data_IF_523556113467
#
_entry.id   IF_523556113467
#
_cell.length_a   1.000
_cell.length_b   1.000
_cell.length_c   1.000
_cell.angle_alpha   90.00
_cell.angle_beta   90.00
_cell.angle_gamma   90.00
#
_symmetry.space_group_name_H-M   'P 1'
#
loop_
_entity.id
_entity.type
_entity.pdbx_description
1 polymer ?
#
# COMPACT_ATOMS: atom_id res chain seq x y z
N UNK A 1 -1.53 12.92 5.30
CA UNK A 1 -2.28 12.19 5.04
C UNK A 1 -3.77 12.71 5.65
N UNK A 2 -3.91 12.78 6.70
CA UNK A 2 -5.10 13.68 7.49
C UNK A 2 -6.03 14.35 6.75
N UNK A 3 -5.36 15.58 6.27
CA UNK A 3 -6.25 16.40 5.31
C UNK A 3 -6.75 15.55 3.94
N UNK A 4 -6.36 14.53 3.76
CA UNK A 4 -6.58 13.46 2.56
C UNK A 4 -7.94 12.67 3.12
N UNK A 5 -7.87 12.33 4.37
CA UNK A 5 -8.88 11.21 5.12
C UNK A 5 -10.17 12.58 5.69
N UNK A 6 -9.88 13.72 5.53
CA UNK A 6 -11.18 14.72 5.90
C UNK A 6 -11.66 15.21 4.69
N UNK A 7 -10.44 15.10 3.92
CA UNK A 7 -12.06 14.91 2.08
C UNK A 7 -12.42 13.67 1.68
N UNK A 8 -11.89 12.66 1.82
CA UNK A 8 -12.64 11.81 1.87
C UNK A 8 -13.99 11.62 2.46
N UNK A 9 -13.71 11.82 3.56
CA UNK A 9 -14.92 11.96 4.88
C UNK A 9 -15.77 13.09 4.39
N UNK A 10 -15.31 14.17 3.68
CA UNK A 10 -16.45 15.26 3.34
C UNK A 10 -17.16 14.78 1.91
N UNK A 11 -16.62 14.23 1.19
CA UNK A 11 -17.14 13.44 -0.17
C UNK A 11 -18.67 12.41 1.06
N UNK A 12 -17.99 11.93 1.31
CA UNK A 12 -18.80 10.65 2.01
C UNK A 12 -19.98 11.34 2.47
N UNK A 13 -20.10 12.39 3.63
CA UNK A 13 -20.78 12.99 4.14
C UNK A 13 -21.87 14.01 3.22
N UNK A 14 -21.13 14.76 2.10
CA UNK A 14 -22.24 14.94 1.33
C UNK A 14 -23.02 14.15 0.57
N UNK A 15 -22.75 12.76 0.31
CA UNK A 15 -23.33 12.00 -0.13
C UNK A 15 -24.47 11.33 1.06
N UNK A 16 -24.71 11.10 1.65
CA UNK A 16 -25.06 10.98 2.95
C UNK A 16 -26.02 12.41 2.87
N UNK A 17 -25.32 13.64 3.18
CA UNK A 17 -26.49 14.23 3.14
C UNK A 17 -27.58 14.27 1.91
N UNK A 18 -27.34 13.70 1.29
CA UNK A 18 -28.18 13.64 0.16
C UNK A 18 -29.11 12.54 0.19
N UNK A 19 -28.83 11.68 0.33
CA UNK A 19 -30.04 10.56 0.62
C UNK A 19 -30.76 10.98 2.35
N UNK A 20 -30.31 11.36 2.96
CA UNK A 20 -30.72 12.20 4.61
C UNK A 20 -31.65 12.70 3.65
N UNK A 21 -31.68 13.30 2.92
CA UNK A 21 -33.08 14.86 2.69
C UNK A 21 -33.65 13.95 1.78
N UNK A 22 -33.45 12.87 0.68
CA UNK A 22 -34.56 12.82 -0.21
C UNK A 22 -35.04 11.26 0.38
N UNK A 23 -34.82 10.93 1.70
CA UNK A 23 -35.43 9.66 2.70
C UNK A 23 -36.38 10.06 3.68
N UNK A 24 -36.66 11.34 3.78
CA UNK A 24 -36.81 11.63 4.63
C UNK A 24 -38.54 12.79 3.94
N UNK A 25 -40.00 12.33 4.20
CA UNK A 25 -40.74 12.41 3.34
C UNK A 25 -41.02 14.49 4.33
N UNK A 26 -40.98 14.87 5.33
CA UNK A 26 -41.24 15.61 6.07
C UNK A 26 -40.18 16.86 4.89
N UNK A 27 -39.43 16.53 4.23
CA UNK A 27 -38.55 17.26 3.50
C UNK A 27 -39.22 18.39 2.03
N UNK A 28 -39.96 17.49 1.74
CA UNK A 28 -40.92 17.56 0.37
C UNK A 28 -42.50 18.29 0.52
N UNK A 29 -42.18 19.31 0.05
CA UNK A 29 -43.52 19.75 -0.14
C UNK A 29 -44.81 19.40 -0.80
N UNK A 30 -46.21 19.65 -0.82
CA UNK A 30 -47.30 18.64 -1.42
C UNK A 30 -46.92 18.34 -3.11
N UNK A 31 -46.35 19.40 -3.82
CA UNK A 31 -46.19 19.32 -4.74
C UNK A 31 -45.14 18.42 -5.34
N UNK A 32 -43.73 18.31 -4.48
CA UNK A 32 -43.11 17.23 -4.78
C UNK A 32 -43.02 16.43 -4.26
N UNK A 33 -44.23 15.99 -3.58
CA UNK A 33 -44.06 14.25 -3.06
C UNK A 33 -44.35 12.91 -4.14
N UNK A 34 -44.57 13.66 -5.40
CA UNK A 34 -44.13 12.51 -6.59
C UNK A 34 -42.78 11.95 -6.42
N UNK A 35 -41.62 13.10 -6.19
CA UNK A 35 -40.43 12.86 -5.84
C UNK A 35 -39.98 12.01 -4.86
N UNK A 36 -40.73 12.18 -4.33
CA UNK A 36 -39.76 11.56 -2.57
C UNK A 36 -40.66 9.79 -2.86
N UNK A 37 -42.00 10.00 -3.84
CA UNK A 37 -42.42 8.68 -4.21
C UNK A 37 -41.72 7.71 -4.53
N UNK A 38 -41.10 8.60 -5.92
CA UNK A 38 -40.39 8.33 -6.82
C UNK A 38 -38.56 7.41 -6.45
N UNK A 39 -38.26 8.83 -5.43
CA UNK A 39 -36.92 8.35 -4.97
C UNK A 39 -37.12 7.01 -3.57
N UNK A 40 -38.20 6.86 -2.64
CA UNK A 40 -38.11 5.70 -1.63
C UNK A 40 -38.47 4.23 -2.79
N UNK A 41 -39.21 4.36 -3.67
CA UNK A 41 -39.50 3.38 -4.57
C UNK A 41 -38.23 2.49 -5.51
N UNK A 42 -37.21 3.89 -5.76
CA UNK A 42 -35.90 3.41 -6.24
C UNK A 42 -34.51 2.62 -5.36
N UNK A 43 -35.00 3.47 -4.06
CA UNK A 43 -34.12 3.14 -2.60
C UNK A 43 -34.45 1.88 -2.21
N UNK A 44 -35.68 1.36 -2.36
CA UNK A 44 -36.18 0.11 -1.28
C UNK A 44 -36.03 -0.93 -2.83
N UNK A 45 -35.56 -0.82 -4.41
CA UNK A 45 -35.12 -1.84 -5.17
C UNK A 45 -33.66 -1.85 -5.20
N UNK A 46 -33.29 -0.89 -5.34
CA UNK A 46 -32.01 -0.88 -5.28
C UNK A 46 -31.66 -1.16 -4.12
N UNK A 47 -31.61 -1.39 -2.54
CA UNK A 47 -31.58 -2.16 -1.51
C UNK A 47 -31.58 -3.42 -1.84
N UNK A 48 -32.77 -3.86 -2.24
CA UNK A 48 -32.94 -5.71 -2.70
C UNK A 48 -31.95 -5.73 -3.63
N UNK A 49 -31.29 -5.27 -4.77
CA UNK A 49 -30.34 -5.65 -5.59
C UNK A 49 -29.29 -5.43 -4.93
N UNK A 50 -28.71 -4.79 -4.25
CA UNK A 50 -27.43 -4.68 -3.91
C UNK A 50 -27.14 -5.62 -2.28
N UNK A 51 -28.11 -6.17 -1.97
CA UNK A 51 -27.78 -7.28 -1.03
C UNK A 51 -27.91 -8.31 -1.49
N UNK A 52 -28.65 -8.33 -2.86
CA UNK A 52 -28.64 -10.19 -3.48
C UNK A 52 -27.32 -9.82 -4.02
N UNK A 53 -26.28 -9.01 -4.12
CA UNK A 53 -25.22 -8.82 -4.49
C UNK A 53 -24.00 -9.07 -3.52
N UNK A 54 -24.47 -8.86 -2.38
CA UNK A 54 -23.76 -8.82 -1.31
C UNK A 54 -23.04 -7.73 -1.23
N UNK A 55 -23.43 -6.32 -1.84
CA UNK A 55 -22.04 -5.40 -2.61
C UNK A 55 -21.56 -4.49 -0.78
N UNK A 56 -22.34 -4.37 -0.07
CA UNK A 56 -21.53 -4.20 1.59
C UNK A 56 -20.28 -4.76 1.63
N UNK A 57 -20.45 -5.97 1.51
CA UNK A 57 -19.04 -7.13 1.79
C UNK A 57 -17.60 -6.59 0.68
N UNK A 58 -18.46 -5.95 -0.18
CA UNK A 58 -16.75 -5.54 -1.03
C UNK A 58 -16.28 -4.31 -0.52
N UNK A 59 -17.10 -3.05 0.48
CA UNK A 59 -16.87 -2.01 0.88
C UNK A 59 -15.64 -1.98 1.86
N UNK A 60 -15.94 -2.57 2.95
CA UNK A 60 -15.88 -2.85 4.33
C UNK A 60 -15.76 -4.62 4.82
N UNK A 61 -15.64 -5.14 4.82
CA UNK A 61 -15.79 -6.23 5.59
C UNK A 61 -14.34 -7.26 6.52
N UNK A 62 -14.94 -7.93 7.68
CA UNK A 62 -13.62 -8.78 8.28
C UNK A 62 -12.75 -9.38 6.80
N UNK A 63 -13.71 -10.00 6.04
CA UNK A 63 -13.19 -10.64 5.15
C UNK A 63 -12.02 -9.88 4.40
N UNK A 64 -11.40 -9.81 3.58
CA UNK A 64 -10.98 -8.73 2.63
C UNK A 64 -10.09 -7.43 3.13
N UNK A 65 -10.53 -6.96 4.32
CA UNK A 65 -10.14 -5.99 4.89
C UNK A 65 -9.20 -5.07 4.32
N UNK A 66 -7.97 -6.09 4.83
CA UNK A 66 -6.49 -5.94 4.35
C UNK A 66 -6.75 -5.56 2.26
N UNK A 67 -7.07 -5.77 2.24
CA UNK A 67 -6.92 -5.58 0.44
C UNK A 67 -7.70 -4.49 0.21
N UNK A 68 -9.48 -4.27 0.74
CA UNK A 68 -10.05 -3.04 0.48
C UNK A 68 -9.53 -1.76 1.24
N UNK A 69 -8.42 -2.15 2.52
CA UNK A 69 -7.69 -0.94 2.80
C UNK A 69 -6.82 -0.78 1.49
N UNK A 70 -6.13 -1.46 1.26
CA UNK A 70 -4.71 -1.34 0.00
C UNK A 70 -5.49 -0.75 -1.17
N UNK A 71 -6.97 -0.90 -1.18
CA UNK A 71 -7.08 -0.58 -2.88
C UNK A 71 -8.16 1.12 -2.48
N UNK A 72 -8.36 1.73 -1.72
CA UNK A 72 -8.77 2.70 -0.76
C UNK A 72 -7.35 3.73 -1.33
N UNK A 73 -6.05 3.10 -0.77
CA UNK A 73 -4.87 3.93 -0.31
C UNK A 73 -4.28 4.25 -2.37
N UNK A 74 -4.95 2.91 -2.81
CA UNK A 74 -4.31 3.09 -4.76
C UNK A 74 -5.42 3.85 -5.05
N UNK A 75 -6.57 4.10 -4.86
CA UNK A 75 -7.52 5.15 -5.57
C UNK A 75 -7.06 6.35 -5.12
N UNK A 76 -6.58 7.07 -3.64
CA UNK A 76 -5.60 7.92 -3.52
C UNK A 76 -4.80 8.15 -4.23
N UNK A 77 -3.92 7.54 -4.66
CA UNK A 77 -2.48 7.66 -5.72
C UNK A 77 -2.67 7.41 -7.04
N UNK A 78 -3.50 6.52 -7.81
CA UNK A 78 -3.57 6.02 -8.84
C UNK A 78 -4.97 5.79 -9.42
N UNK A 79 -5.78 6.28 -8.61
CA UNK A 79 -7.38 6.78 -9.26
C UNK A 79 -7.48 7.97 -9.03
N UNK A 80 -7.04 8.88 -8.53
CA UNK A 80 -6.90 10.63 -8.62
C UNK A 80 -5.75 11.21 -8.54
N UNK A 81 -4.51 10.56 -7.56
CA UNK A 81 -3.71 11.58 -7.37
C UNK A 81 -2.97 11.62 -8.56
N UNK A 82 -2.24 10.84 -9.41
CA UNK A 82 -2.03 10.66 -10.72
C UNK A 82 -2.84 11.69 -11.72
N UNK A 83 -3.72 12.95 -11.47
CA UNK A 83 -4.45 13.91 -12.50
C UNK A 83 -3.54 14.79 -11.96
N UNK A 84 -2.67 14.86 -10.71
CA UNK A 84 -1.66 15.88 -10.36
C UNK A 84 -0.32 16.34 -11.28
N UNK A 85 -0.03 15.07 -12.00
CA UNK A 85 0.71 15.01 -12.71
C UNK A 85 1.11 15.66 -14.02
N UNK A 86 0.97 17.04 -14.46
CA UNK A 86 0.69 17.60 -15.42
C UNK A 86 2.05 17.98 -15.91
N UNK A 87 2.83 18.48 -15.02
CA UNK A 87 4.37 18.90 -16.16
C UNK A 87 5.68 17.51 -15.21
N UNK A 88 6.84 18.05 -15.51
CA UNK A 88 7.85 17.15 -15.07
C UNK A 88 8.42 17.43 -13.92
N UNK A 89 7.94 18.27 -13.85
CA UNK A 89 8.16 18.82 -11.57
C UNK A 89 6.52 18.48 -10.80
N UNK A 90 6.09 18.11 -11.50
CA UNK A 90 4.47 17.91 -10.64
C UNK A 90 4.91 15.93 -10.85
N UNK A 91 5.29 15.70 -11.41
CA UNK A 91 5.67 13.77 -11.91
C UNK A 91 7.18 13.57 -10.64
N UNK A 92 8.15 14.13 -10.79
CA UNK A 92 8.75 14.61 -9.66
C UNK A 92 8.14 14.40 -8.20
N UNK A 93 7.51 15.25 -7.92
CA UNK A 93 6.97 15.29 -6.63
C UNK A 93 5.74 14.33 -6.29
N UNK A 94 5.38 13.65 -7.25
CA UNK A 94 4.20 12.75 -6.66
C UNK A 94 5.37 11.38 -7.05
N UNK A 95 6.40 11.32 -7.34
CA UNK A 95 7.57 10.01 -6.72
C UNK A 95 7.85 10.31 -5.81
N UNK A 96 8.41 11.79 -4.98
CA UNK A 96 8.79 11.55 -4.24
C UNK A 96 7.68 11.70 -2.62
N UNK A 97 6.44 11.94 -2.99
CA UNK A 97 5.27 11.53 -2.90
C UNK A 97 4.85 9.92 -2.25
N UNK A 98 4.79 9.08 -3.38
CA UNK A 98 4.74 7.93 -3.39
C UNK A 98 5.73 7.60 -2.53
N UNK A 99 7.30 7.66 -2.10
CA UNK A 99 7.96 7.20 -1.53
C UNK A 99 8.66 7.52 -0.15
N UNK A 100 7.71 8.54 0.17
CA UNK A 100 7.56 9.12 1.10
C UNK A 100 6.48 8.08 2.07
N UNK A 101 5.24 8.06 1.31
CA UNK A 101 3.90 7.19 1.20
C UNK A 101 4.22 5.55 1.74
N UNK A 102 5.40 4.99 0.79
CA UNK A 102 5.95 3.47 1.22
C UNK A 102 6.81 3.34 2.45
N UNK A 103 7.62 4.04 2.95
CA UNK A 103 7.85 4.95 4.44
C UNK A 103 7.12 4.80 5.15
N UNK A 104 5.91 5.55 4.73
CA UNK A 104 5.05 5.50 6.23
C UNK A 104 4.05 3.90 6.40
N UNK A 105 4.19 3.17 5.08
CA UNK A 105 3.65 2.07 5.09
C UNK A 105 4.85 1.05 5.72
N UNK A 106 5.92 1.28 5.91
CA UNK A 106 6.90 0.47 6.35
C UNK A 106 7.54 0.55 7.93
N UNK A 107 6.78 1.83 8.19
CA UNK A 107 6.36 1.99 9.78
C UNK A 107 5.22 1.57 10.71
N UNK A 108 4.11 1.48 9.54
CA UNK A 108 3.03 0.91 10.04
C UNK A 108 3.33 -0.78 10.14
N UNK A 109 4.31 -1.41 9.77
CA UNK A 109 4.82 -3.02 10.23
C UNK A 109 5.66 -2.96 11.20
N UNK A 110 5.97 -1.35 11.98
CA UNK A 110 6.41 -1.76 13.07
C UNK A 110 5.93 -2.29 14.06
N UNK A 111 4.07 -2.57 14.26
CA UNK A 111 3.15 -3.13 14.64
C UNK A 111 3.78 -4.66 14.84
N UNK A 112 4.54 -4.88 13.60
CA UNK A 112 5.03 -6.70 13.92
C UNK A 112 5.82 -6.95 15.04
N UNK A 113 6.83 -5.92 15.38
CA UNK A 113 7.63 -6.06 16.24
C UNK A 113 7.17 -5.52 18.09
N UNK A 114 6.63 -4.21 17.66
CA UNK A 114 6.41 -3.79 18.86
C UNK A 114 5.21 -3.96 19.20
N UNK A 115 5.09 -5.07 20.59
CA UNK A 115 3.54 -5.23 21.41
C UNK A 115 2.87 -3.58 21.70
N UNK A 116 3.45 -2.86 22.55
CA UNK A 116 3.41 -1.59 22.88
C UNK A 116 2.15 -0.52 21.46
N UNK A 117 2.88 -0.43 20.62
CA UNK A 117 2.67 -0.13 19.39
C UNK A 117 1.06 -0.82 18.88
N UNK A 118 1.06 -2.15 18.61
CA UNK A 118 0.17 -2.84 18.13
C UNK A 118 -1.24 -3.14 19.31
N UNK A 119 -1.00 -2.62 20.47
CA UNK A 119 -1.87 -2.91 21.72
C UNK A 119 -2.58 -1.23 21.70
N UNK A 120 -1.72 -0.28 21.39
CA UNK A 120 -2.48 1.14 21.87
C UNK A 120 -3.33 1.06 19.95
N UNK A 121 -2.87 0.51 19.12
CA UNK A 121 -3.40 1.11 17.57
C UNK A 121 -4.83 0.00 17.84
N UNK A 122 -4.72 -1.30 18.27
CA UNK A 122 -6.15 -2.06 18.26
C UNK A 122 -7.08 -1.47 19.30
N UNK A 123 -6.58 -0.94 20.40
CA UNK A 123 -7.15 -0.28 21.09
C UNK A 123 -8.33 0.95 20.61
N UNK A 124 -7.15 1.99 19.94
CA UNK A 124 -7.88 2.94 18.74
C UNK A 124 -8.99 2.85 18.46
N UNK A 125 -8.59 1.69 17.17
CA UNK A 125 -9.24 0.90 16.36
C UNK A 125 -10.74 0.12 16.43
N UNK A 126 -10.67 -0.37 17.62
CA UNK A 126 -11.67 -1.11 18.54
C UNK A 126 -12.98 -0.15 19.17
N UNK A 127 -12.03 1.40 19.36
CA UNK A 127 -12.92 2.01 19.91
C UNK A 127 -13.87 3.25 18.66
N UNK A 128 -13.12 3.43 17.45
CA UNK A 128 -13.63 3.82 16.51
C UNK A 128 -14.16 2.86 15.98
N UNK A 129 -14.07 2.06 15.59
CA UNK A 129 -14.98 0.82 15.01
C UNK A 129 -15.18 -0.62 15.93
N UNK A 130 -16.68 -0.50 16.64
CA UNK A 130 -16.49 -1.56 18.06
C UNK A 130 -16.51 -2.71 17.29
N UNK A 131 -17.05 -3.26 16.22
CA UNK A 131 -17.03 -4.33 15.83
C UNK A 131 -15.81 -5.38 15.32
N UNK A 132 -15.42 -4.58 15.16
CA UNK A 132 -13.52 -4.79 15.42
C UNK A 132 -13.37 -5.69 17.11
N UNK A 133 -13.87 -5.59 17.95
CA UNK A 133 -13.41 -5.82 19.32
C UNK A 133 -14.27 -7.38 19.65
N UNK A 134 -15.40 -7.74 18.45
CA UNK A 134 -16.03 -8.67 18.76
C UNK A 134 -15.49 -10.13 17.55
N UNK A 135 -14.28 -9.57 17.21
CA UNK A 135 -13.75 -10.67 16.10
C UNK A 135 -12.60 -11.75 17.06
N UNK A 136 -12.63 -13.10 16.69
CA UNK A 136 -12.17 -14.06 17.82
C UNK A 136 -10.50 -13.66 17.97
N UNK A 137 -10.07 -12.69 17.37
CA UNK A 137 -9.09 -12.87 17.70
C UNK A 137 -7.95 -11.77 18.42
N UNK A 138 -9.26 -11.02 18.00
CA UNK A 138 -9.42 -9.26 18.91
C UNK A 138 -8.21 -8.92 19.98
N UNK A 139 -8.87 -9.69 20.86
CA UNK A 139 -8.19 -9.69 22.69
C UNK A 139 -6.91 -10.59 22.30
N UNK A 140 -6.69 -11.34 21.71
CA UNK A 140 -5.38 -12.36 21.69
C UNK A 140 -4.34 -11.53 20.94
N UNK A 141 -4.85 -10.84 19.86
CA UNK A 141 -3.73 -10.09 19.36
C UNK A 141 -3.64 -8.79 20.34
N UNK A 142 -3.98 -8.57 21.20
CA UNK A 142 -4.12 -7.19 21.89
C UNK A 142 -2.58 -7.76 22.74
N UNK A 143 -3.51 -8.83 23.64
CA UNK A 143 -2.43 -9.30 24.45
C UNK A 143 -1.04 -9.74 24.75
N UNK A 144 -1.27 -10.57 23.45
CA UNK A 144 0.23 -11.08 22.70
C UNK A 144 1.49 -10.04 22.48
N UNK A 145 2.41 -10.39 23.85
CA UNK A 145 3.49 -10.14 23.80
C UNK A 145 4.49 -11.05 22.90
N UNK A 146 5.39 -10.31 21.82
CA UNK A 146 6.07 -11.02 20.81
C UNK A 146 6.11 -10.50 19.18
N UNK A 147 6.75 -11.31 19.00
CA UNK A 147 6.77 -11.02 17.30
C UNK A 147 5.59 -11.84 16.56
N UNK A 148 4.60 -10.77 15.53
CA UNK A 148 3.81 -11.35 14.87
C UNK A 148 3.92 -10.86 13.10
N UNK A 149 3.41 -11.58 11.91
CA UNK A 149 3.39 -10.87 10.48
C UNK A 149 4.96 -11.75 10.32
N UNK A 150 5.72 -11.44 11.07
CA UNK A 150 7.48 -12.30 10.08
C UNK A 150 6.77 -13.31 9.42
N UNK A 151 8.10 -14.01 9.07
CA UNK A 151 8.42 -14.96 7.60
C UNK A 151 8.71 -16.39 8.85
N UNK A 152 7.86 -16.83 8.64
CA UNK A 152 7.91 -18.50 8.96
C UNK A 152 9.50 -18.88 9.76
N UNK A 153 9.25 -19.00 10.69
CA UNK A 153 10.28 -19.43 11.89
C UNK A 153 11.19 -18.12 12.61
N UNK A 154 10.74 -17.14 12.10
CA UNK A 154 10.89 -15.76 12.74
C UNK A 154 9.41 -15.34 13.59
N UNK A 155 8.56 -15.31 13.02
CA UNK A 155 7.29 -14.91 13.95
C UNK A 155 6.84 -15.99 15.19
N UNK A 156 6.53 -15.18 16.39
CA UNK A 156 6.56 -16.02 17.73
C UNK A 156 5.10 -16.40 17.74
N UNK A 157 3.93 -15.40 17.25
CA UNK A 157 2.70 -15.56 16.94
C UNK A 157 2.23 -17.31 16.13
N UNK A 158 1.72 -17.90 16.77
CA UNK A 158 0.87 -18.87 15.92
C UNK A 158 0.10 -18.24 14.47
N UNK A 159 -0.34 -19.59 13.63
CA UNK A 159 -0.66 -18.89 12.24
C UNK A 159 -1.95 -18.42 12.31
N UNK A 160 -2.38 -18.46 12.78
CA UNK A 160 -4.22 -17.61 12.75
C UNK A 160 -3.98 -16.11 13.29
N UNK A 161 -2.99 -16.27 14.46
CA UNK A 161 -2.56 -14.79 15.16
C UNK A 161 -2.30 -14.07 13.70
N UNK A 162 -0.91 -14.54 12.95
CA UNK A 162 -0.33 -13.93 11.90
C UNK A 162 -1.45 -13.55 11.30
N UNK A 163 -2.10 -14.66 10.38
CA UNK A 163 -3.69 -14.35 9.50
C UNK A 163 -4.41 -13.18 9.58
N UNK A 164 -4.82 -12.80 11.52
CA UNK A 164 -5.70 -11.90 11.61
C UNK A 164 -5.07 -10.37 11.46
N UNK A 165 -3.56 -10.29 12.31
CA UNK A 165 -2.91 -9.53 12.48
C UNK A 165 -3.18 -8.67 11.06
N UNK A 166 -2.10 -9.40 9.73
CA UNK A 166 -2.45 -8.85 8.35
C UNK A 166 -3.59 -8.66 7.83
N UNK A 167 -4.50 -9.03 8.87
CA UNK A 167 -6.21 -8.14 8.02
C UNK A 167 -6.38 -7.11 8.76
N UNK A 168 -5.90 -6.55 9.32
CA UNK A 168 -5.97 -5.37 10.13
C UNK A 168 -5.23 -3.86 9.56
N UNK A 169 -4.03 -4.77 8.50
CA UNK A 169 -3.21 -4.37 8.13
C UNK A 169 -4.24 -3.49 6.68
N UNK A 170 -3.45 -2.63 6.12
CA UNK A 170 -3.28 -2.57 4.52
C UNK A 170 -2.31 -3.76 4.09
N UNK A 171 -2.75 -3.80 2.76
CA UNK A 171 -1.70 -5.05 2.54
C UNK A 171 -0.32 -4.27 1.91
N UNK A 172 1.00 -4.48 2.80
CA UNK A 172 2.06 -4.18 3.37
C UNK A 172 2.80 -5.00 2.44
N UNK A 173 4.14 -4.91 3.22
CA UNK A 173 5.39 -5.88 2.39
C UNK A 173 4.89 -7.24 1.59
N UNK A 174 4.88 -7.57 0.23
CA UNK A 174 4.43 -8.09 -0.34
C UNK A 174 3.10 -7.70 -1.35
N UNK A 175 2.67 -6.84 -1.64
CA UNK A 175 1.66 -6.10 -2.43
C UNK A 175 2.05 -4.57 -2.50
N UNK A 176 1.20 -3.72 -1.71
CA UNK A 176 0.66 -2.57 -2.12
C UNK A 176 2.48 -1.38 -2.33
N UNK A 177 2.83 -2.07 -1.09
CA UNK A 177 4.73 -0.90 -1.73
C UNK A 177 5.14 -1.21 -2.78
N UNK A 178 5.26 -2.45 -3.38
CA UNK A 178 6.17 -3.24 -4.45
C UNK A 178 4.97 -2.85 -5.60
N UNK A 179 3.82 -2.33 -5.86
CA UNK A 179 2.91 -2.14 -7.01
C UNK A 179 3.18 -0.92 -7.11
N UNK A 180 3.49 -0.09 -5.67
CA UNK A 180 3.61 1.58 -5.93
C UNK A 180 5.22 1.76 -6.39
N UNK A 181 5.81 0.86 -6.22
CA UNK A 181 7.35 1.21 -6.28
C UNK A 181 7.68 0.45 -7.83
N UNK A 182 6.97 0.01 -8.30
CA UNK A 182 6.74 -0.85 -9.72
C UNK A 182 6.54 0.77 -10.51
N UNK A 183 5.49 1.23 -10.34
CA UNK A 183 4.48 2.32 -10.55
C UNK A 183 5.44 3.96 -11.02
N UNK A 184 6.41 3.69 -9.49
CA UNK A 184 7.02 4.75 -9.78
C UNK A 184 8.52 4.55 -10.80
N UNK A 185 8.87 3.58 -10.88
CA UNK A 185 10.08 2.95 -11.65
C UNK A 185 9.59 3.09 -13.33
N UNK A 186 8.46 3.02 -13.48
CA UNK A 186 7.53 2.86 -14.80
C UNK A 186 7.74 4.47 -15.28
N UNK A 187 6.98 5.57 -14.10
CA UNK A 187 7.47 6.54 -13.99
C UNK A 187 8.54 7.27 -14.54
N UNK A 188 9.27 7.09 -14.05
CA UNK A 188 10.90 7.87 -13.66
C UNK A 188 11.79 7.13 -14.93
N UNK A 189 11.36 6.39 -15.63
CA UNK A 189 11.75 5.76 -17.07
C UNK A 189 11.53 6.32 -17.81
N UNK A 190 10.46 6.69 -17.64
CA UNK A 190 9.21 6.93 -19.18
C UNK A 190 9.12 6.02 -19.75
N UNK A 191 8.63 4.73 -19.36
CA UNK A 191 8.38 3.48 -20.29
C UNK A 191 7.31 4.08 -21.47
N UNK A 192 6.21 4.86 -20.71
CA UNK A 192 5.40 4.93 -22.07
C UNK A 192 4.03 5.50 -21.29
N UNK A 193 2.51 5.58 -21.83
CA UNK A 193 1.33 5.92 -21.50
C UNK A 193 1.32 4.62 -20.15
N UNK A 194 1.22 5.26 -19.04
CA UNK A 194 0.77 3.84 -17.63
C UNK A 194 -0.50 4.00 -17.37
N UNK A 195 -1.29 2.90 -17.75
CA UNK A 195 -2.73 2.54 -16.90
C UNK A 195 -2.90 1.76 -16.10
N UNK A 196 -2.68 1.94 -14.78
CA UNK A 196 -3.10 1.66 -13.27
C UNK A 196 -4.10 0.81 -13.23
N UNK A 197 -3.93 -0.82 -13.27
CA UNK A 197 -5.19 -2.00 -13.48
C UNK A 197 -4.93 -2.05 -12.14
N UNK A 198 -5.01 -1.81 -10.98
CA UNK A 198 -4.32 -2.52 -9.26
C UNK A 198 -6.28 -2.62 -8.93
N UNK A 199 -7.12 -1.64 -9.58
CA UNK A 199 -8.20 -0.92 -8.70
C UNK A 199 -9.69 -2.04 -9.01
N UNK A 200 -8.43 -2.39 -10.52
CA UNK A 200 -9.90 -3.26 -11.79
C UNK A 200 -9.27 -5.07 -11.58
N UNK A 201 -10.01 -5.47 -10.62
CA UNK A 201 -9.26 -7.17 -10.46
C UNK A 201 -9.85 -7.83 -11.66
N UNK A 202 -10.91 -7.36 -12.11
CA UNK A 202 -11.61 -8.23 -12.94
C UNK A 202 -12.05 -7.07 -14.65
N UNK A 203 -12.17 -6.91 -16.06
CA UNK A 203 -12.66 -6.53 -16.70
C UNK A 203 -13.82 -7.51 -16.76
N UNK A 204 -14.48 -7.04 -16.99
CA UNK A 204 -15.93 -7.81 -17.20
C UNK A 204 -16.68 -7.85 -18.60
N UNK A 205 -17.30 -8.66 -18.97
CA UNK A 205 -17.54 -9.11 -20.21
C UNK A 205 -19.11 -9.55 -19.92
N UNK A 206 -20.10 -9.68 -20.48
CA UNK A 206 -21.48 -10.64 -20.22
C UNK A 206 -21.20 -12.06 -20.20
N UNK A 207 -19.83 -12.39 -21.19
CA UNK A 207 -20.04 -13.56 -20.78
C UNK A 207 -19.10 -14.39 -20.12
N UNK A 208 -18.15 -13.78 -19.59
CA UNK A 208 -16.48 -13.98 -18.88
C UNK A 208 -16.15 -12.57 -18.15
N UNK A 209 -14.89 -13.17 -17.65
CA UNK A 209 -14.00 -11.82 -17.00
C UNK A 209 -12.76 -12.19 -17.15
N UNK A 210 -12.09 -11.35 -17.28
CA UNK A 210 -10.61 -11.47 -17.56
C UNK A 210 -10.09 -10.80 -16.37
N UNK A 211 -8.76 -11.61 -15.83
CA UNK A 211 -8.18 -11.26 -14.87
C UNK A 211 -6.81 -10.11 -15.57
N UNK A 212 -6.84 -8.70 -15.52
CA UNK A 212 -5.91 -7.82 -16.03
C UNK A 212 -4.36 -7.61 -14.91
N UNK A 213 -3.34 -7.56 -16.16
CA UNK A 213 -2.18 -7.18 -15.35
C UNK A 213 -2.36 -6.02 -13.97
N UNK A 214 -1.41 -6.13 -13.63
CA UNK A 214 -1.43 -4.82 -12.51
C UNK A 214 -1.12 -3.36 -13.04
N UNK A 215 -0.73 -2.87 -14.17
CA UNK A 215 -0.37 -1.96 -15.24
C UNK A 215 -0.42 -2.40 -16.53
N UNK A 216 -1.17 -1.59 -17.40
CA UNK A 216 -1.11 -1.59 -18.92
C UNK A 216 -0.01 -0.51 -19.21
N UNK A 217 1.08 -0.92 -20.21
CA UNK A 217 1.97 0.19 -20.62
C UNK A 217 1.59 0.16 -21.92
N UNK A 218 1.68 1.54 -22.54
CA UNK A 218 1.31 1.89 -24.18
C UNK A 218 2.64 3.04 -24.30
N UNK A 219 3.71 2.34 -24.91
CA UNK A 219 4.93 2.76 -25.69
C UNK A 219 4.61 3.48 -26.88
N UNK A 220 5.85 4.47 -27.17
CA UNK A 220 5.81 5.29 -27.69
C UNK A 220 5.50 5.38 -29.29
N UNK A 221 6.05 3.72 -29.98
CA UNK A 221 5.43 2.87 -30.50
C UNK A 221 4.02 2.64 -30.78
N UNK A 222 3.20 2.26 -29.51
CA UNK A 222 1.69 1.96 -29.08
C UNK A 222 1.54 1.14 -29.43
N UNK A 223 2.75 -0.02 -29.31
CA UNK A 223 2.98 -1.16 -28.60
C UNK A 223 1.72 -1.22 -27.00
N UNK A 224 1.20 -2.06 -26.72
CA UNK A 224 0.99 -2.20 -25.41
C UNK A 224 1.39 -3.63 -25.01
N UNK A 225 1.74 -3.33 -23.15
CA UNK A 225 2.68 -4.49 -22.93
C UNK A 225 1.82 -4.65 -21.41
N UNK A 226 1.40 -6.07 -20.80
CA UNK A 226 1.37 -6.04 -19.36
C UNK A 226 2.56 -6.45 -18.81
N UNK A 227 2.14 -5.37 -17.57
CA UNK A 227 3.34 -5.73 -16.09
C UNK A 227 2.55 -5.88 -15.06
N UNK A 228 2.80 -7.65 -14.82
CA UNK A 228 2.33 -7.93 -12.96
C UNK A 228 3.59 -7.56 -12.31
N UNK A 229 3.06 -7.72 -10.97
CA UNK A 229 3.75 -7.63 -9.93
C UNK A 229 4.00 -9.00 -9.07
N UNK A 230 5.16 -9.14 -8.30
CA UNK A 230 4.97 -10.34 -7.77
C UNK A 230 5.51 -11.91 -8.31
N UNK A 231 5.55 -12.48 -7.28
CA UNK A 231 6.35 -13.83 -7.45
C UNK A 231 4.99 -14.58 -7.94
N UNK A 232 5.47 -15.75 -8.81
CA UNK A 232 5.36 -16.93 -9.23
C UNK A 232 3.32 -16.15 -9.86
N UNK A 233 3.59 -15.49 -10.73
CA UNK A 233 1.86 -14.95 -11.14
C UNK A 233 2.48 -15.08 -12.90
N UNK A 234 3.31 -15.73 -13.53
CA UNK A 234 3.96 -16.26 -14.36
C UNK A 234 2.20 -17.15 -15.28
N UNK A 235 1.43 -17.41 -14.41
CA UNK A 235 0.47 -18.25 -14.58
C UNK A 235 -0.78 -17.43 -15.32
N UNK A 236 -0.73 -16.26 -14.22
CA UNK A 236 -2.06 -15.26 -14.75
C UNK A 236 -1.17 -14.22 -15.85
N UNK A 237 -0.16 -14.15 -15.59
CA UNK A 237 0.40 -13.28 -17.13
C UNK A 237 0.50 -13.78 -18.07
N UNK A 238 0.13 -15.25 -18.64
CA UNK A 238 0.14 -16.26 -19.40
C UNK A 238 -1.08 -16.34 -19.90
N UNK A 239 -2.03 -15.90 -19.08
CA UNK A 239 -3.00 -16.57 -19.13
C UNK A 239 -4.12 -15.25 -19.77
N UNK A 240 -4.09 -13.81 -19.01
CA UNK A 240 -3.94 -13.02 -19.74
C UNK A 240 -3.55 -12.55 -21.31
N UNK A 241 -2.07 -12.77 -22.10
CA UNK A 241 -1.51 -12.93 -22.85
C UNK A 241 -2.05 -13.49 -23.98
N UNK A 242 -2.50 -14.72 -23.47
CA UNK A 242 -3.33 -15.80 -24.28
C UNK A 242 -4.77 -15.49 -24.30
N UNK A 243 -5.52 -14.73 -23.70
CA UNK A 243 -6.75 -14.33 -23.84
C UNK A 243 -6.77 -12.84 -24.59
N UNK A 244 -6.21 -12.01 -25.02
CA UNK A 244 -6.14 -10.31 -25.11
C UNK A 244 -4.59 -10.45 -26.08
N UNK A 245 -3.89 -11.06 -26.84
CA UNK A 245 -2.36 -11.11 -27.24
C UNK A 245 -1.79 -9.80 -27.15
N UNK A 246 -2.12 -9.38 -25.70
CA UNK A 246 -0.75 -8.33 -25.02
C UNK A 246 0.30 -8.60 -24.77
N UNK A 247 1.45 -8.95 -24.90
CA UNK A 247 2.08 -9.80 -24.04
C UNK A 247 2.22 -9.08 -22.53
N UNK A 248 2.56 -10.20 -21.93
CA UNK A 248 2.46 -9.44 -20.41
C UNK A 248 3.99 -10.40 -20.07
N UNK A 249 4.43 -9.06 -18.81
CA UNK A 249 5.22 -9.50 -18.18
C UNK A 249 5.14 -9.62 -16.47
N UNK A 250 6.24 -10.62 -16.33
CA UNK A 250 6.16 -10.05 -14.58
C UNK A 250 7.10 -9.65 -13.88
N UNK A 251 7.21 -8.78 -12.87
CA UNK A 251 8.38 -7.82 -12.24
C UNK A 251 8.43 -8.83 -11.00
N UNK A 252 9.18 -9.72 -10.27
CA UNK A 252 9.65 -10.10 -9.57
C UNK A 252 10.34 -9.10 -8.65
N UNK A 253 9.77 -8.72 -7.40
CA UNK A 253 10.06 -7.79 -6.34
C UNK A 253 10.78 -8.60 -4.96
N UNK A 254 10.92 -9.75 -4.66
CA UNK A 254 11.06 -10.31 -3.67
C UNK A 254 12.99 -10.32 -3.56
N UNK A 255 13.27 -10.34 -4.79
CA UNK A 255 14.63 -10.14 -5.20
C UNK A 255 15.09 -8.50 -5.16
N UNK A 256 14.04 -7.83 -5.31
CA UNK A 256 14.36 -6.22 -5.62
C UNK A 256 14.76 -5.96 -3.86
N UNK A 257 16.15 -5.94 -3.75
CA UNK A 257 17.25 -4.90 -2.93
C UNK A 257 16.72 -3.83 -2.11
N UNK A 258 15.32 -3.43 -2.37
CA UNK A 258 14.84 -2.11 -2.48
C UNK A 258 15.16 -1.61 -0.68
N UNK A 259 14.73 -2.28 -0.34
CA UNK A 259 15.45 -1.76 1.33
C UNK A 259 14.93 -2.77 1.99
N UNK A 260 15.67 -3.31 3.43
CA UNK A 260 15.93 -4.07 4.43
C UNK A 260 15.12 -4.39 5.63
N UNK A 261 14.87 -5.41 6.12
CA UNK A 261 14.52 -5.19 7.95
C UNK A 261 15.82 -4.85 8.63
N UNK A 262 16.07 -4.33 9.71
CA UNK A 262 16.87 -4.35 10.56
C UNK A 262 17.38 -5.64 10.95
N UNK A 263 17.97 -6.29 10.72
CA UNK A 263 18.60 -7.41 11.64
C UNK A 263 18.63 -7.80 13.10
N UNK A 264 18.37 -6.82 14.29
CA UNK A 264 18.51 -6.69 15.31
C UNK A 264 17.06 -6.46 15.70
N UNK A 265 16.50 -5.72 15.41
CA UNK A 265 14.90 -5.36 15.88
C UNK A 265 13.76 -5.72 14.83
N UNK A 266 13.84 -6.58 13.80
CA UNK A 266 13.45 -6.74 12.98
C UNK A 266 12.68 -5.89 12.21
N UNK A 267 12.50 -4.19 12.48
CA UNK A 267 11.87 -2.85 11.77
C UNK A 267 12.57 -3.00 10.72
N UNK A 268 11.77 -2.43 9.41
CA UNK A 268 12.00 -2.19 8.15
C UNK A 268 12.97 -0.62 8.31
N UNK A 269 13.56 -0.68 7.47
CA UNK A 269 14.64 0.69 7.55
C UNK A 269 14.01 1.45 5.87
N UNK A 270 13.36 2.76 6.22
CA UNK A 270 13.07 3.38 5.38
C UNK A 270 13.71 3.88 4.40
N UNK A 271 13.19 3.96 3.42
CA UNK A 271 14.41 5.23 2.27
C UNK A 271 14.82 6.47 2.75
N UNK A 272 15.79 6.65 2.91
CA UNK A 272 16.24 8.34 3.25
C UNK A 272 16.31 9.54 2.41
N UNK A 273 16.06 10.52 2.61
CA UNK A 273 15.94 11.39 1.98
C UNK A 273 16.65 11.93 0.42
N UNK A 274 18.57 11.52 1.00
CA UNK A 274 18.79 11.28 0.21
C UNK A 274 18.61 9.86 -1.20
N UNK A 275 18.35 9.21 -0.74
CA UNK A 275 17.39 8.17 -1.86
C UNK A 275 16.70 8.62 -2.70
N UNK A 276 15.48 9.51 -1.33
CA UNK A 276 14.13 10.07 -2.29
C UNK A 276 14.51 11.04 -2.61
N UNK A 277 15.29 12.26 -2.72
CA UNK A 277 15.13 13.19 -3.33
C UNK A 277 16.23 12.71 -4.89
N UNK A 278 17.20 11.45 -4.99
CA UNK A 278 17.99 11.58 -6.02
C UNK A 278 16.84 10.91 -7.08
N UNK A 279 16.36 10.01 -6.25
CA UNK A 279 15.36 8.64 -7.33
C UNK A 279 14.06 9.60 -8.02
N UNK A 280 13.66 10.83 -6.99
CA UNK A 280 12.31 11.30 -8.01
C UNK A 280 12.53 12.80 -8.52
N UNK A 281 14.18 13.07 -9.12
CA UNK A 281 14.75 13.85 -9.50
C UNK A 281 15.00 13.19 -10.82
N UNK A 282 14.50 13.68 -12.00
CA UNK A 282 14.30 12.92 -13.36
C UNK A 282 15.49 13.71 -13.92
N UNK A 283 16.25 14.66 -13.75
CA UNK A 283 17.72 15.25 -14.38
C UNK A 283 18.63 14.07 -13.70
N UNK A 284 18.66 13.69 -12.40
CA UNK A 284 19.49 13.02 -12.04
C UNK A 284 19.88 11.49 -12.22
N UNK A 285 21.14 11.04 -13.20
CA UNK A 285 20.94 9.64 -13.40
C UNK A 285 21.44 9.02 -12.78
N UNK A 286 20.35 7.46 -12.64
CA UNK A 286 20.97 5.98 -11.78
C UNK A 286 21.70 5.03 -12.27
N UNK A 287 22.67 5.04 -12.30
CA UNK A 287 24.10 4.02 -13.34
C UNK A 287 24.13 3.60 -12.02
N UNK A 288 23.56 2.86 -10.56
CA UNK A 288 24.09 1.83 -10.20
C UNK A 288 22.75 1.68 -9.09
N UNK A 289 22.54 0.24 -8.54
CA UNK A 289 21.69 -0.50 -8.15
C UNK A 289 21.94 -0.07 -6.22
N UNK A 290 22.79 0.50 -5.72
CA UNK A 290 23.32 0.28 -4.29
C UNK A 290 23.77 1.64 -4.27
N UNK A 291 22.94 2.48 -2.98
CA UNK A 291 23.87 4.03 -3.05
C UNK A 291 24.69 3.90 -1.85
N UNK A 292 26.26 4.32 -2.10
CA UNK A 292 27.28 3.63 -0.69
C UNK A 292 27.00 5.07 0.32
N UNK A 293 26.53 5.16 0.95
CA UNK A 293 25.78 5.87 2.00
C UNK A 293 27.23 7.04 2.43
N UNK A 294 28.30 6.63 2.88
CA UNK A 294 29.37 7.42 2.77
C UNK A 294 30.34 7.68 1.92
N UNK A 295 29.88 7.46 0.53
CA UNK A 295 30.83 7.95 -0.51
C UNK A 295 29.52 8.97 -1.08
N UNK A 296 28.16 8.90 -1.01
CA UNK A 296 27.56 9.90 -1.84
C UNK A 296 26.78 10.37 -0.75
N UNK A 297 26.08 9.77 -0.04
CA UNK A 297 25.19 10.92 0.80
C UNK A 297 25.98 12.69 1.03
N UNK A 298 24.77 13.27 1.11
CA UNK A 298 24.96 14.83 1.21
C UNK A 298 24.43 15.52 2.12
N UNK A 299 23.32 14.26 2.90
CA UNK A 299 22.38 14.61 4.22
C UNK A 299 23.21 14.65 5.49
N UNK A 300 23.98 13.97 5.69
CA UNK A 300 24.78 13.09 6.40
C UNK A 300 26.37 13.35 6.61
N UNK A 301 27.68 13.78 7.52
CA UNK A 301 28.40 13.99 7.35
C UNK A 301 29.32 12.03 6.91
N UNK A 302 30.50 11.97 6.87
CA UNK A 302 30.86 10.57 7.27
C UNK A 302 31.30 10.24 8.62
N UNK A 303 31.43 11.08 8.94
CA UNK A 303 31.79 11.05 10.84
C UNK A 303 30.80 10.73 11.25
N UNK A 304 29.16 11.42 10.60
CA UNK A 304 28.10 11.42 11.41
C UNK A 304 27.07 9.77 11.21
N UNK A 305 27.84 9.42 10.12
CA UNK A 305 27.49 7.85 9.50
C UNK A 305 27.74 6.97 10.24
N UNK A 306 29.37 7.30 10.31
CA UNK A 306 29.95 5.97 10.90
C UNK A 306 29.49 6.21 12.77
N UNK A 307 29.77 7.18 13.21
CA UNK A 307 28.79 7.74 14.56
C UNK A 307 27.53 6.70 14.71
N UNK A 308 26.71 6.65 14.02
CA UNK A 308 25.64 5.84 13.58
C UNK A 308 24.32 7.34 13.90
N UNK A 309 24.54 8.42 13.60
CA UNK A 309 23.40 9.36 13.83
C UNK A 309 22.50 9.28 12.64
N UNK A 310 23.07 8.85 11.24
CA UNK A 310 21.87 8.53 10.43
C UNK A 310 21.06 7.78 10.81
N UNK A 311 19.30 7.75 10.93
CA UNK A 311 18.46 6.79 11.54
C UNK A 311 17.84 5.98 10.11
N UNK A 312 18.70 6.19 8.72
CA UNK A 312 18.17 5.00 7.83
C UNK A 312 19.99 4.01 7.33
N UNK A 313 21.24 4.08 7.93
CA UNK A 313 22.04 2.92 7.67
C UNK A 313 21.96 1.85 8.07
N UNK A 314 22.40 1.07 7.48
CA UNK A 314 21.98 -0.37 7.61
C UNK A 314 22.33 -0.83 8.77
N UNK A 315 24.03 -0.44 8.18
CA UNK A 315 25.18 -0.62 9.33
C UNK A 315 26.16 0.71 9.53
N UNK A 316 27.05 0.60 10.95
CA UNK A 316 27.88 1.84 11.39
C UNK A 316 29.62 1.03 11.07
N UNK A 317 30.40 0.95 10.23
CA UNK A 317 31.35 0.74 10.08
C UNK A 317 32.66 0.35 10.97
N UNK A 318 32.66 0.95 12.68
CA UNK A 318 33.35 0.67 13.65
C UNK A 318 33.08 -0.42 14.38
N UNK A 319 31.70 -1.15 14.10
CA UNK A 319 30.85 -2.12 14.96
C UNK A 319 30.70 -3.06 14.42
N UNK A 320 31.94 -4.30 14.30
CA UNK A 320 31.60 -4.78 13.03
C UNK A 320 31.68 -6.43 13.59
N UNK A 321 32.59 -6.36 14.33
CA UNK A 321 33.50 -7.53 14.87
C UNK A 321 33.38 -8.73 15.65
N UNK A 322 31.79 -8.70 16.76
CA UNK A 322 31.35 -9.12 17.73
C UNK A 322 30.30 -9.91 17.88
N UNK A 323 29.61 -10.26 16.83
CA UNK A 323 28.63 -11.51 17.09
C UNK A 323 28.88 -12.84 16.16
N UNK A 324 28.77 -14.16 16.80
CA UNK A 324 29.32 -15.37 15.93
C UNK A 324 28.25 -15.80 14.67
N UNK A 325 26.77 -14.83 14.35
CA UNK A 325 26.41 -15.18 13.18
C UNK A 325 26.36 -14.50 12.04
N UNK A 326 27.79 -13.41 11.86
CA UNK A 326 28.06 -12.61 11.00
C UNK A 326 29.35 -12.15 10.93
N UNK A 327 30.07 -13.18 9.78
CA UNK A 327 31.23 -12.72 8.61
C UNK A 327 30.73 -11.49 8.12
N UNK A 328 30.87 -10.68 8.53
CA UNK A 328 30.19 -9.55 7.54
C UNK A 328 30.64 -8.29 8.30
N UNK A 329 31.34 -7.41 7.95
CA UNK A 329 32.41 -6.24 8.59
C UNK A 329 31.58 -5.02 9.09
N UNK A 330 30.68 -5.37 9.52
CA UNK A 330 29.56 -4.20 10.80
C UNK A 330 28.49 -4.77 11.69
N UNK A 331 28.44 -6.18 12.50
CA UNK A 331 28.17 -6.06 13.94
C UNK A 331 28.69 -5.58 15.31
N UNK A 332 28.32 -4.92 16.25
CA UNK A 332 28.74 -4.54 17.33
C UNK A 332 27.72 -4.42 18.14
N UNK A 333 26.66 -5.20 18.39
CA UNK A 333 25.58 -4.37 19.52
C UNK A 333 25.13 -3.40 19.69
N UNK A 334 24.79 -2.07 18.77
CA UNK A 334 24.17 -1.29 19.24
C UNK A 334 23.62 -1.03 17.57
N UNK A 335 22.07 -0.52 17.79
CA UNK A 335 20.77 -0.27 16.87
C UNK A 335 21.08 0.44 16.31
N UNK A 336 21.31 0.49 14.93
CA UNK A 336 21.23 1.56 13.54
C UNK A 336 19.91 1.02 12.95
N UNK A 337 19.41 2.13 12.36
CA UNK A 337 18.41 2.19 11.23
C UNK A 337 18.87 2.82 9.75
#
# INVERSE_FOLDING_TARGET
>A
MKDIFEKMNKALKHLETLHDIFINEDNFKPEENLDYVIYRQNEEKLKEILNRLDFSSQLYDRKGRQMILADLLEYIFLGRGYYSMKSKEDKENFVRAILHFVNLLMCYEVMTVSDNLREKVLEKLGKENPEIRNEDHYNELKDFSGTVGLKRGESEAPKHLNKYFDSILPKTAGGLWHELLVYVFLIRNNIGHIAPLLLSQRLMSMQDAIIPPDFLVITPDKNMYGIEVGTKKEIQSGLFSLQTNIPTTTIDTENSRVSDRCPICKRWIPFCDFVINNYSNFDTEITKAEVRCLEECNIYSKEEIAAGKCPYTKYSRNRTQTLEYTHHDYANGLHYH
#
